data_IF_107441685241
#
_entry.id   IF_107441685241
#
_cell.length_a   1.000
_cell.length_b   1.000
_cell.length_c   1.000
_cell.angle_alpha   90.00
_cell.angle_beta   90.00
_cell.angle_gamma   90.00
#
_symmetry.space_group_name_H-M   'P 1'
#
loop_
_entity.id
_entity.type
_entity.pdbx_description
1 polymer ?
#
# COMPACT_ATOMS: atom_id res chain seq x y z
N UNK A 1 -4.16 -10.78 17.23
CA UNK A 1 -3.11 -9.98 17.62
C UNK A 1 -1.86 -9.29 16.71
N UNK A 2 -1.18 -8.63 16.48
CA UNK A 2 -0.31 -8.11 16.24
C UNK A 2 1.12 -7.92 16.66
N UNK A 3 2.23 -8.31 16.01
CA UNK A 3 3.67 -8.64 16.93
C UNK A 3 4.41 -7.47 16.70
N UNK A 4 4.86 -6.65 18.14
CA UNK A 4 5.46 -5.47 17.27
C UNK A 4 7.15 -5.90 16.96
N UNK A 5 7.29 -5.51 15.57
CA UNK A 5 8.83 -5.73 14.94
C UNK A 5 9.58 -4.82 14.97
N UNK A 6 10.71 -4.93 15.09
CA UNK A 6 11.68 -4.09 14.93
C UNK A 6 12.39 -3.83 13.40
N UNK A 7 13.10 -2.76 12.69
CA UNK A 7 12.68 -2.32 11.85
C UNK A 7 13.41 -3.27 10.86
N UNK A 8 14.68 -4.51 11.60
CA UNK A 8 15.13 -5.24 10.54
C UNK A 8 14.49 -6.63 10.07
N UNK A 9 12.85 -6.72 10.72
CA UNK A 9 12.73 -7.77 10.74
C UNK A 9 11.33 -7.55 9.55
N UNK A 10 10.95 -6.39 8.89
CA UNK A 10 10.37 -5.84 7.78
C UNK A 10 10.87 -5.84 6.70
N UNK A 11 10.37 -5.89 5.42
CA UNK A 11 11.15 -6.09 4.45
C UNK A 11 10.01 -5.65 3.57
N UNK A 12 10.76 -4.51 2.50
CA UNK A 12 9.67 -3.80 1.25
C UNK A 12 8.79 -5.41 0.55
N UNK A 13 7.56 -4.38 0.37
CA UNK A 13 6.62 -5.64 0.17
C UNK A 13 5.76 -6.43 1.06
N UNK A 14 6.45 -6.37 2.43
CA UNK A 14 5.06 -7.13 3.75
C UNK A 14 4.26 -6.04 4.42
N UNK A 15 2.88 -6.99 4.42
CA UNK A 15 2.18 -6.10 4.72
C UNK A 15 2.38 -5.68 6.28
N UNK A 16 1.84 -4.78 6.41
CA UNK A 16 2.43 -4.15 8.15
C UNK A 16 0.59 -3.12 8.39
N UNK A 17 0.71 -3.17 9.51
CA UNK A 17 -0.43 -2.48 9.92
C UNK A 17 0.56 -1.08 10.59
N UNK A 18 -0.12 0.34 10.54
CA UNK A 18 0.66 1.07 10.86
C UNK A 18 -0.39 2.51 11.62
N UNK A 19 0.10 2.39 12.97
CA UNK A 19 -0.75 3.24 13.89
C UNK A 19 -0.55 4.89 13.48
N UNK A 20 -2.85 5.20 13.48
CA UNK A 20 -2.39 6.41 13.37
C UNK A 20 -3.55 7.00 14.66
N UNK A 21 -2.74 7.05 15.78
CA UNK A 21 -3.64 7.45 17.10
C UNK A 21 -4.14 6.07 17.33
N UNK A 22 -5.24 5.94 17.38
CA UNK A 22 -6.07 4.97 18.31
C UNK A 22 -6.32 3.99 17.14
N UNK A 23 -6.35 3.92 15.67
CA UNK A 23 -6.90 3.67 14.68
C UNK A 23 -5.30 3.02 14.40
N UNK A 24 -5.55 1.66 12.90
CA UNK A 24 -4.43 1.27 12.30
C UNK A 24 -5.30 1.33 11.24
N UNK A 25 -4.06 1.56 10.18
CA UNK A 25 -4.04 1.55 8.86
C UNK A 25 -3.26 0.23 8.38
N UNK A 26 -3.58 0.03 7.45
CA UNK A 26 -3.43 -1.53 6.67
C UNK A 26 -2.09 -0.63 5.02
N UNK A 27 -1.21 -1.43 4.94
CA UNK A 27 -0.15 -0.87 3.76
C UNK A 27 0.73 -1.80 3.38
N UNK A 28 1.27 -1.79 2.77
CA UNK A 28 2.47 -2.68 1.79
C UNK A 28 3.77 -1.77 1.97
N UNK A 29 4.83 -2.07 3.16
CA UNK A 29 5.82 -1.19 3.87
C UNK A 29 6.81 -1.18 2.00
N UNK A 30 7.36 -0.20 1.90
CA UNK A 30 8.39 0.04 1.28
C UNK A 30 9.71 0.49 1.26
N UNK A 31 9.71 0.74 2.98
CA UNK A 31 10.87 1.21 3.44
C UNK A 31 10.98 2.36 4.24
N UNK A 32 12.57 2.84 4.83
CA UNK A 32 12.44 4.15 5.50
C UNK A 32 12.75 4.92 3.95
N UNK A 33 12.30 6.28 4.40
CA UNK A 33 12.71 7.07 3.26
C UNK A 33 13.55 8.00 4.14
N UNK A 34 13.84 9.52 3.65
CA UNK A 34 14.97 10.63 3.97
C UNK A 34 14.34 10.92 5.87
N UNK A 35 15.63 10.90 6.81
CA UNK A 35 15.40 11.04 8.18
C UNK A 35 14.73 10.15 8.98
N UNK A 36 14.92 8.44 8.17
CA UNK A 36 14.30 7.68 8.79
C UNK A 36 12.46 7.12 8.60
N UNK A 37 12.27 8.27 7.68
CA UNK A 37 10.49 8.07 7.53
C UNK A 37 9.90 6.80 6.84
N UNK A 38 8.78 6.48 7.75
CA UNK A 38 8.56 4.80 7.22
C UNK A 38 7.11 5.58 5.91
N UNK A 39 7.64 4.49 4.46
CA UNK A 39 6.76 5.12 3.28
C UNK A 39 6.41 3.55 2.97
N UNK A 40 4.64 3.50 3.14
CA UNK A 40 3.81 2.58 2.51
C UNK A 40 2.89 2.83 1.42
N UNK A 41 2.54 1.72 0.56
CA UNK A 41 1.15 2.04 -0.32
C UNK A 41 -0.12 1.66 0.79
N UNK A 42 -0.89 3.04 0.85
CA UNK A 42 -1.95 2.52 1.41
C UNK A 42 -2.84 1.31 1.06
N UNK A 43 -3.35 1.01 1.28
CA UNK A 43 -3.93 -0.63 0.33
C UNK A 43 -5.62 -0.43 0.19
N UNK A 44 -6.33 0.91 0.87
CA UNK A 44 -7.37 1.21 0.97
C UNK A 44 -8.05 1.91 -0.17
N UNK A 45 -6.71 2.28 -0.61
CA UNK A 45 -7.12 3.31 -1.96
C UNK A 45 -6.82 2.28 -3.39
N UNK A 46 -6.55 1.25 -3.13
CA UNK A 46 -6.13 0.47 -4.06
C UNK A 46 -7.34 0.40 -5.12
N UNK A 47 -8.78 -0.18 -4.89
CA UNK A 47 -9.78 -0.20 -5.83
C UNK A 47 -10.65 1.04 -6.37
N UNK A 48 -10.42 2.47 -5.35
CA UNK A 48 -10.39 4.17 -5.87
C UNK A 48 -9.26 3.97 -7.53
N UNK A 49 -8.23 4.15 -7.06
CA UNK A 49 -7.27 4.10 -8.26
C UNK A 49 -7.20 3.41 -9.16
N UNK A 50 -7.89 1.92 -9.03
CA UNK A 50 -7.69 1.11 -10.17
C UNK A 50 -9.09 1.63 -11.20
N UNK A 51 -10.05 1.92 -10.73
CA UNK A 51 -11.31 2.65 -10.84
C UNK A 51 -11.53 3.44 -11.76
N UNK A 52 -10.59 5.10 -10.91
CA UNK A 52 -10.68 6.22 -12.07
C UNK A 52 -9.57 5.63 -13.75
N UNK A 53 -8.38 5.40 -13.23
CA UNK A 53 -7.44 4.76 -13.96
C UNK A 53 -8.94 4.09 -15.34
N UNK A 54 -9.19 3.29 -14.89
CA UNK A 54 -10.20 2.60 -16.03
C UNK A 54 -11.23 3.38 -16.63
N UNK A 55 -12.03 4.39 -15.60
CA UNK A 55 -12.26 5.43 -16.48
C UNK A 55 -12.05 6.55 -17.32
N UNK A 56 -10.56 7.08 -16.86
CA UNK A 56 -10.07 7.57 -18.12
C UNK A 56 -9.72 6.79 -19.27
N UNK A 57 -9.59 5.25 -19.10
CA UNK A 57 -9.06 4.85 -20.58
C UNK A 57 -9.83 4.55 -21.48
N UNK A 58 -11.77 4.69 -20.55
CA UNK A 58 -13.03 4.75 -21.38
C UNK A 58 -13.07 6.16 -22.24
N UNK A 59 -12.67 7.42 -21.62
CA UNK A 59 -12.88 8.42 -22.06
C UNK A 59 -11.90 8.94 -22.77
N UNK A 60 -10.35 8.75 -22.93
CA UNK A 60 -9.55 9.15 -23.13
C UNK A 60 -8.42 8.11 -23.81
N UNK A 61 -8.90 7.04 -23.69
CA UNK A 61 -7.91 6.05 -24.45
C UNK A 61 -7.13 5.55 -23.10
N UNK A 62 -5.89 4.55 -23.89
CA UNK A 62 -5.20 3.94 -22.50
C UNK A 62 -3.75 5.06 -22.68
N UNK A 63 -3.12 5.72 -23.70
CA UNK A 63 -2.61 6.36 -24.07
C UNK A 63 -2.19 7.62 -22.93
N UNK A 64 -3.04 8.30 -23.29
CA UNK A 64 -3.52 9.23 -22.06
C UNK A 64 -3.94 8.89 -20.93
N UNK A 65 -3.85 8.21 -20.83
CA UNK A 65 -4.45 7.49 -19.08
C UNK A 65 -3.00 6.68 -18.45
N UNK A 66 -2.61 6.69 -18.97
CA UNK A 66 -1.07 6.13 -18.24
C UNK A 66 -0.53 7.16 -17.62
N UNK A 67 -0.05 8.33 -17.86
CA UNK A 67 -0.04 9.42 -16.72
C UNK A 67 -0.31 9.76 -15.78
N UNK A 68 -1.83 9.75 -16.07
CA UNK A 68 -2.69 9.53 -14.83
C UNK A 68 -2.98 8.35 -13.27
N UNK A 69 -2.35 7.26 -14.35
CA UNK A 69 -2.22 5.77 -13.15
C UNK A 69 -0.86 5.73 -12.41
N UNK A 70 0.39 6.52 -13.45
CA UNK A 70 1.30 6.88 -12.65
C UNK A 70 1.34 7.75 -11.71
N UNK A 71 0.18 8.76 -11.80
CA UNK A 71 0.25 9.85 -10.72
C UNK A 71 -0.49 9.00 -9.07
N UNK A 72 -1.44 8.34 -9.87
CA UNK A 72 -2.41 8.09 -8.82
C UNK A 72 -1.38 7.07 -8.04
N UNK A 73 -0.80 6.16 -8.50
CA UNK A 73 0.19 5.19 -8.00
C UNK A 73 1.39 5.97 -6.79
N UNK A 74 1.99 7.23 -6.87
CA UNK A 74 2.46 7.75 -6.44
C UNK A 74 1.94 8.65 -5.11
N UNK A 75 0.69 9.08 -5.53
CA UNK A 75 -0.31 9.39 -4.46
C UNK A 75 -0.73 8.74 -3.39
N UNK A 76 -0.47 7.60 -3.91
CA UNK A 76 -1.13 6.17 -2.93
C UNK A 76 -0.08 5.79 -2.08
N UNK A 77 1.29 6.58 -2.26
CA UNK A 77 2.45 6.07 -1.53
C UNK A 77 2.23 7.17 -0.15
N UNK A 78 2.49 6.90 1.05
CA UNK A 78 2.50 7.80 2.33
C UNK A 78 3.92 7.62 3.03
N UNK A 79 4.28 8.52 3.68
CA UNK A 79 5.58 8.95 4.36
C UNK A 79 5.00 9.26 5.86
N UNK A 80 5.21 8.57 6.86
CA UNK A 80 4.86 9.00 7.66
C UNK A 80 6.39 8.98 9.17
N UNK A 81 6.22 9.91 10.10
CA UNK A 81 7.33 10.12 11.01
C UNK A 81 8.30 8.92 11.49
N UNK A 82 9.44 9.23 11.62
CA UNK A 82 10.23 8.36 11.33
C UNK A 82 9.67 7.10 12.89
N UNK A 83 9.07 7.58 14.08
CA UNK A 83 8.75 7.02 15.04
C UNK A 83 7.32 6.45 14.69
N UNK A 84 6.57 6.58 13.78
CA UNK A 84 5.51 6.09 13.48
C UNK A 84 5.12 4.46 13.53
N UNK A 85 4.27 4.02 14.73
CA UNK A 85 4.76 2.88 15.20
C UNK A 85 4.27 1.81 13.95
N UNK A 86 4.81 0.44 13.50
CA UNK A 86 4.41 -0.20 12.59
C UNK A 86 4.69 -1.22 13.18
N UNK A 87 3.50 -2.73 12.35
CA UNK A 87 3.70 -3.65 12.82
C UNK A 87 3.42 -4.94 11.94
N UNK A 88 3.98 -6.01 11.41
CA UNK A 88 3.98 -6.71 10.32
C UNK A 88 3.02 -7.63 11.01
N UNK A 89 1.98 -7.57 9.51
CA UNK A 89 0.85 -8.36 9.69
C UNK A 89 1.38 -9.62 8.94
N UNK A 90 0.75 -10.29 9.08
CA UNK A 90 0.69 -12.33 8.39
C UNK A 90 -0.72 -12.19 7.84
N UNK A 91 -0.52 -13.01 7.04
CA UNK A 91 -2.10 -13.54 6.35
C UNK A 91 -3.13 -14.03 6.95
N UNK A 92 -2.25 -14.55 8.37
CA UNK A 92 -3.23 -15.27 9.67
C UNK A 92 -4.27 -14.28 10.35
N UNK A 93 -3.52 -13.28 9.96
CA UNK A 93 -3.85 -11.98 11.05
C UNK A 93 -5.33 -11.12 10.41
N UNK A 94 -5.83 -11.29 9.01
CA UNK A 94 -6.01 -10.54 8.20
C UNK A 94 -7.46 -11.32 7.51
N UNK A 95 -8.78 -11.30 8.22
CA UNK A 95 -9.52 -11.61 8.05
C UNK A 95 -11.07 -11.04 7.66
N UNK A 96 -11.33 -10.23 7.30
CA UNK A 96 -11.83 -9.05 6.55
C UNK A 96 -11.81 -8.78 4.95
N UNK A 97 -13.02 -9.31 5.25
CA UNK A 97 -12.88 -9.85 3.37
C UNK A 97 -12.80 -8.51 2.65
N UNK A 98 -13.11 -7.34 2.79
CA UNK A 98 -12.91 -6.23 2.29
C UNK A 98 -11.30 -5.75 2.31
N UNK A 99 -11.03 -5.92 3.64
CA UNK A 99 -9.23 -5.67 3.58
C UNK A 99 -8.58 -7.05 2.67
N UNK A 100 -9.14 -8.01 2.65
CA UNK A 100 -8.13 -9.01 1.40
C UNK A 100 -8.59 -8.55 0.22
N UNK A 101 -9.80 -7.81 -0.05
CA UNK A 101 -9.81 -7.91 -1.51
C UNK A 101 -8.87 -6.08 -2.48
N UNK A 102 -8.72 -5.53 -1.01
CA UNK A 102 -7.89 -4.07 -0.85
C UNK A 102 -6.37 -4.66 -0.91
N UNK A 103 -6.21 -5.60 -0.31
CA UNK A 103 -4.88 -6.03 -0.65
C UNK A 103 -4.60 -7.01 -1.85
N UNK A 104 -5.20 -7.85 -2.19
CA UNK A 104 -5.10 -8.14 -3.68
C UNK A 104 -4.98 -7.17 -5.15
N UNK A 105 -6.19 -6.38 -4.70
CA UNK A 105 -6.12 -5.24 -5.89
C UNK A 105 -4.72 -4.29 -5.95
N UNK A 106 -4.01 -4.03 -4.31
CA UNK A 106 -2.71 -3.38 -4.41
C UNK A 106 -2.11 -4.04 -4.89
N UNK A 107 -2.01 -5.52 -4.75
CA UNK A 107 -0.67 -6.71 -5.16
C UNK A 107 -0.63 -6.39 -6.86
N UNK A 108 -2.12 -6.44 -7.44
CA UNK A 108 -2.03 -6.30 -8.80
C UNK A 108 -1.42 -5.24 -9.82
N UNK A 109 -1.85 -3.76 -8.70
CA UNK A 109 -1.68 -2.78 -9.37
C UNK A 109 0.48 -2.52 -8.92
N UNK A 110 0.71 -2.96 -8.14
CA UNK A 110 2.23 -3.18 -7.69
C UNK A 110 2.78 -3.68 -8.73
N UNK A 111 2.34 -4.53 -9.18
CA UNK A 111 3.19 -6.13 -10.26
C UNK A 111 2.94 -4.95 -10.98
N UNK A 112 2.21 -4.53 -11.94
CA UNK A 112 2.68 -3.60 -12.99
C UNK A 112 3.59 -2.79 -13.08
N UNK A 113 4.05 -2.30 -12.01
CA UNK A 113 5.40 -1.36 -11.20
C UNK A 113 6.29 -2.12 -11.51
N UNK A 114 6.58 -3.69 -11.09
CA UNK A 114 7.46 -4.33 -10.66
C UNK A 114 7.72 -4.33 -9.15
N UNK A 115 6.85 -3.99 -8.34
CA UNK A 115 6.73 -4.06 -7.32
C UNK A 115 5.91 -5.36 -6.26
N UNK A 116 6.82 -6.54 -5.91
CA UNK A 116 6.69 -7.68 -5.13
C UNK A 116 5.96 -7.55 -4.17
N UNK A 117 4.58 -7.97 -3.89
CA UNK A 117 3.84 -7.99 -2.53
C UNK A 117 3.94 -9.03 -2.18
N UNK A 118 4.50 -9.35 -0.34
CA UNK A 118 4.91 -10.75 -0.25
C UNK A 118 2.92 -10.50 0.89
N UNK A 119 2.26 -11.44 0.33
CA UNK A 119 0.91 -11.81 1.19
C UNK A 119 0.41 -12.97 0.12
#
# INVERSE_FOLDING_TARGET
>A
MYTVLHGGDIHKGDLIAVSNGNDFSIGIYFGRGSGGTVQYYGTSTAGYCKKRYEDRVKTQGADKALPFKLNQLWKSFINTPRDTRILKLNRDNITDQKTIEEILESKEILKEFNIEVNY
#
